data_IF_027263935010
#
_entry.id   IF_027263935010
#
_cell.length_a   1.000
_cell.length_b   1.000
_cell.length_c   1.000
_cell.angle_alpha   90.00
_cell.angle_beta   90.00
_cell.angle_gamma   90.00
#
_symmetry.space_group_name_H-M   'P 1'
#
loop_
_entity.id
_entity.type
_entity.pdbx_description
1 polymer ?
#
# COMPACT_ATOMS: atom_id res chain seq x y z
N UNK A 1 6.31 -18.71 -11.48
CA UNK A 1 4.64 -17.50 -11.63
C UNK A 1 5.08 -17.36 -12.57
N UNK A 2 3.25 -17.02 -13.48
CA UNK A 2 3.09 -16.59 -14.71
C UNK A 2 2.65 -15.48 -14.76
N UNK A 3 3.93 -15.18 -15.78
CA UNK A 3 4.51 -13.76 -15.74
C UNK A 3 3.42 -12.61 -16.09
N UNK A 4 2.80 -12.18 -15.39
CA UNK A 4 1.29 -11.23 -15.71
C UNK A 4 1.31 -10.31 -13.99
N UNK A 5 2.17 -10.06 -13.71
CA UNK A 5 2.09 -9.48 -12.73
C UNK A 5 2.13 -7.38 -13.31
N UNK A 6 1.43 -6.99 -12.40
CA UNK A 6 1.34 -5.41 -12.68
C UNK A 6 2.41 -4.92 -11.09
N UNK A 7 3.49 -4.63 -11.76
CA UNK A 7 4.25 -3.56 -11.00
C UNK A 7 3.26 -2.33 -9.70
N UNK A 8 4.15 -2.13 -8.95
CA UNK A 8 3.17 -1.16 -8.15
C UNK A 8 4.23 0.18 -7.90
N UNK A 9 3.24 0.87 -6.89
CA UNK A 9 4.64 2.36 -7.27
C UNK A 9 3.58 2.93 -5.77
N UNK A 10 4.34 3.86 -4.95
CA UNK A 10 3.14 4.86 -3.62
C UNK A 10 2.05 5.13 -4.18
N UNK A 11 2.34 6.00 -5.22
CA UNK A 11 1.14 6.80 -6.23
C UNK A 11 -0.06 5.71 -7.18
N UNK A 12 0.39 4.54 -7.09
CA UNK A 12 -0.43 3.54 -8.08
C UNK A 12 -1.91 4.31 -8.02
N UNK A 13 -2.61 4.19 -9.19
CA UNK A 13 -3.82 4.40 -9.31
C UNK A 13 -4.85 2.85 -9.76
N UNK A 14 -5.87 2.67 -9.22
CA UNK A 14 -6.63 1.66 -10.08
C UNK A 14 -6.75 2.09 -11.60
N UNK A 15 -6.70 2.70 -12.65
CA UNK A 15 -6.73 3.46 -13.55
C UNK A 15 -5.36 2.68 -14.48
N UNK A 16 -4.34 3.06 -13.61
CA UNK A 16 -2.73 2.56 -13.89
C UNK A 16 -2.77 1.15 -14.20
N UNK A 17 -3.08 0.69 -12.85
CA UNK A 17 -2.75 -0.79 -12.93
C UNK A 17 -3.73 -1.33 -13.59
N UNK A 18 -5.32 -1.17 -14.12
CA UNK A 18 -5.75 -1.63 -15.23
C UNK A 18 -5.51 -1.74 -16.24
N UNK A 19 -5.00 -0.19 -16.58
CA UNK A 19 -4.15 0.10 -17.97
C UNK A 19 -3.12 -0.51 -18.46
N UNK A 20 -2.21 -0.98 -17.48
CA UNK A 20 -1.12 -2.09 -17.75
C UNK A 20 -1.78 -3.54 -17.34
N UNK A 21 -2.43 -3.97 -16.60
CA UNK A 21 -3.16 -5.25 -16.75
C UNK A 21 -3.88 -6.02 -18.09
N UNK A 22 -4.56 -4.65 -18.18
CA UNK A 22 -5.73 -5.29 -19.68
C UNK A 22 -4.44 -5.34 -20.98
N UNK A 23 -3.36 -4.60 -21.54
CA UNK A 23 -2.94 -4.02 -22.55
C UNK A 23 -1.52 -5.11 -22.69
N UNK A 24 -1.43 -5.89 -21.97
CA UNK A 24 -0.45 -6.93 -21.67
C UNK A 24 -0.04 -7.74 -23.18
N UNK A 25 -0.41 -7.12 -24.51
CA UNK A 25 -0.05 -7.65 -25.30
C UNK A 25 1.33 -6.32 -26.25
N UNK A 26 0.94 -4.67 -25.65
CA UNK A 26 1.81 -3.96 -25.59
C UNK A 26 2.92 -4.00 -25.01
N UNK A 27 3.88 -5.10 -25.62
CA UNK A 27 5.36 -4.74 -25.17
C UNK A 27 6.20 -3.53 -24.90
N UNK A 28 5.90 -2.80 -25.92
CA UNK A 28 6.63 -1.40 -25.57
C UNK A 28 5.96 -0.41 -24.42
N UNK A 29 4.60 -0.48 -24.53
CA UNK A 29 3.94 0.30 -23.57
C UNK A 29 4.39 -0.44 -22.03
N UNK A 30 4.36 -1.46 -22.44
CA UNK A 30 5.12 -2.45 -20.79
C UNK A 30 6.29 -1.95 -20.76
N UNK A 31 7.39 -2.17 -21.44
CA UNK A 31 8.85 -2.04 -21.15
C UNK A 31 8.90 -0.34 -20.53
N UNK A 32 8.34 0.51 -21.38
CA UNK A 32 8.81 1.80 -21.00
C UNK A 32 7.84 1.91 -19.22
N UNK A 33 6.50 1.24 -19.24
CA UNK A 33 6.34 1.17 -17.77
C UNK A 33 7.13 0.79 -16.54
N UNK A 34 7.42 -0.37 -17.13
CA UNK A 34 8.08 -1.10 -16.02
C UNK A 34 9.93 -0.29 -15.89
N UNK A 35 10.34 0.45 -16.79
CA UNK A 35 10.99 1.47 -16.71
C UNK A 35 11.12 2.47 -15.94
N UNK A 36 9.69 3.06 -16.79
CA UNK A 36 9.55 4.23 -15.05
C UNK A 36 9.34 3.67 -13.98
N UNK A 37 8.37 2.89 -13.23
CA UNK A 37 8.73 1.97 -12.32
C UNK A 37 10.23 1.66 -11.39
N UNK A 38 10.94 1.31 -12.79
CA UNK A 38 12.51 0.93 -11.93
C UNK A 38 13.18 2.29 -11.81
N UNK A 39 12.53 3.42 -12.54
CA UNK A 39 13.57 4.77 -11.87
C UNK A 39 13.05 5.49 -11.02
N UNK A 40 11.84 5.33 -10.28
CA UNK A 40 10.73 5.89 -9.57
C UNK A 40 11.50 5.04 -8.22
N UNK A 41 11.73 3.53 -8.67
CA UNK A 41 12.35 2.56 -7.64
C UNK A 41 13.72 2.74 -7.03
N UNK A 42 14.45 3.40 -7.66
CA UNK A 42 15.77 3.62 -7.57
C UNK A 42 15.86 5.13 -6.38
N UNK A 43 14.73 5.73 -6.72
CA UNK A 43 15.07 6.89 -6.25
C UNK A 43 14.52 7.36 -4.91
N UNK A 44 13.35 6.47 -4.35
CA UNK A 44 12.71 5.96 -3.45
C UNK A 44 13.64 4.53 -3.38
N UNK A 45 14.89 4.43 -2.69
CA UNK A 45 15.17 3.01 -1.96
C UNK A 45 16.12 2.97 -0.65
N UNK A 46 15.52 2.65 0.28
CA UNK A 46 15.81 2.69 1.60
C UNK A 46 16.06 1.57 2.40
N UNK A 47 17.19 1.28 3.32
CA UNK A 47 17.12 0.37 4.39
C UNK A 47 16.81 0.54 5.79
N UNK A 48 16.25 1.51 5.98
CA UNK A 48 16.20 1.98 6.87
C UNK A 48 14.80 2.62 7.26
N UNK A 49 14.25 2.49 8.36
CA UNK A 49 12.99 3.08 8.78
C UNK A 49 12.77 4.26 8.79
N UNK A 50 11.87 5.53 8.84
CA UNK A 50 11.61 6.72 8.76
C UNK A 50 10.68 7.06 9.16
N UNK A 51 10.35 7.93 9.83
CA UNK A 51 9.14 8.36 10.61
C UNK A 51 8.98 10.36 10.56
N UNK A 52 8.05 10.27 9.67
CA UNK A 52 7.77 12.06 9.18
C UNK A 52 7.09 12.64 10.60
N UNK A 53 6.91 14.10 10.23
CA UNK A 53 6.62 14.79 11.48
C UNK A 53 5.10 14.54 11.91
N UNK A 54 4.71 14.20 13.70
CA UNK A 54 2.80 13.77 14.41
C UNK A 54 3.20 12.81 13.92
N UNK A 55 3.94 11.89 13.66
CA UNK A 55 3.17 10.18 13.63
C UNK A 55 3.53 10.08 15.26
N UNK A 56 2.26 9.01 15.56
CA UNK A 56 2.16 7.88 16.58
C UNK A 56 2.06 6.53 16.66
N UNK A 57 3.48 6.34 17.60
CA UNK A 57 3.81 4.66 17.39
C UNK A 57 3.48 4.65 18.90
N UNK A 58 2.77 3.05 19.25
CA UNK A 58 2.19 2.54 20.39
C UNK A 58 2.13 1.33 20.49
N UNK A 59 3.02 0.11 21.41
CA UNK A 59 2.57 -0.94 21.49
C UNK A 59 2.93 -1.80 20.10
N UNK A 60 3.56 -1.53 19.55
CA UNK A 60 4.15 -2.50 18.13
C UNK A 60 5.09 -2.85 18.05
N UNK A 61 5.51 -4.04 18.34
CA UNK A 61 7.01 -4.88 19.14
C UNK A 61 7.97 -4.75 17.50
N UNK A 62 7.66 -4.83 16.23
CA UNK A 62 8.44 -4.52 14.83
C UNK A 62 7.81 -3.91 13.75
N UNK A 63 8.85 -3.15 13.78
CA UNK A 63 8.76 -2.04 12.25
C UNK A 63 10.08 -2.02 11.55
N UNK A 64 9.98 -2.14 10.59
CA UNK A 64 11.23 -2.73 9.89
C UNK A 64 11.14 -2.07 8.56
N UNK A 65 12.25 -1.46 8.02
CA UNK A 65 12.19 -0.67 6.61
C UNK A 65 10.98 -0.18 6.05
N UNK A 66 10.31 0.84 6.75
CA UNK A 66 9.08 1.18 6.29
C UNK A 66 9.13 2.79 6.72
N UNK A 67 8.22 3.33 5.62
CA UNK A 67 8.44 4.88 5.90
C UNK A 67 6.92 5.21 6.00
N UNK A 68 6.90 6.11 7.45
CA UNK A 68 5.94 6.25 8.20
C UNK A 68 5.62 7.95 8.04
N UNK A 69 4.54 7.82 7.44
CA UNK A 69 4.15 9.29 6.29
C UNK A 69 3.56 10.13 7.79
N UNK A 70 3.04 11.40 7.88
CA UNK A 70 2.83 12.90 8.25
C UNK A 70 1.36 12.25 9.70
N UNK A 71 1.41 12.16 10.63
CA UNK A 71 0.58 12.27 11.53
C UNK A 71 -0.11 10.31 11.31
N UNK A 72 0.52 9.75 10.64
CA UNK A 72 0.32 8.48 10.49
C UNK A 72 -0.05 7.67 12.34
N UNK A 73 -0.75 6.90 12.48
CA UNK A 73 -1.00 6.26 13.29
C UNK A 73 -0.76 4.85 13.33
N UNK A 74 -0.22 4.14 14.42
CA UNK A 74 0.57 3.00 14.54
C UNK A 74 0.30 2.49 16.01
N UNK A 75 -0.70 1.44 16.23
CA UNK A 75 -0.98 1.07 17.56
C UNK A 75 -1.79 -0.48 18.18
N UNK A 76 -0.60 -0.89 18.64
CA UNK A 76 -1.09 -2.46 18.95
C UNK A 76 -0.75 -3.10 17.50
N UNK A 77 0.03 -2.70 16.88
CA UNK A 77 0.57 -3.53 15.77
C UNK A 77 1.24 -5.01 15.71
N UNK A 78 0.88 -5.80 15.35
CA UNK A 78 2.12 -7.00 15.57
C UNK A 78 3.05 -7.03 15.13
N UNK A 79 3.47 -6.76 13.33
CA UNK A 79 4.35 -6.21 12.59
C UNK A 79 4.03 -5.90 11.65
N UNK A 80 5.01 -4.82 11.30
CA UNK A 80 5.12 -3.75 9.60
C UNK A 80 6.19 -4.00 9.43
N UNK A 81 6.53 -4.35 8.01
CA UNK A 81 7.75 -4.63 7.69
C UNK A 81 7.78 -4.32 5.93
N UNK A 82 8.95 -3.56 5.31
CA UNK A 82 9.14 -3.25 4.09
C UNK A 82 7.15 -2.14 3.77
N UNK A 83 7.34 -1.36 4.22
CA UNK A 83 6.11 -0.74 3.76
C UNK A 83 5.66 0.73 3.71
N UNK A 84 4.93 1.83 2.93
CA UNK A 84 4.98 2.59 2.89
C UNK A 84 3.23 2.83 3.24
N UNK A 85 3.80 4.23 4.09
CA UNK A 85 2.17 4.64 4.55
C UNK A 85 2.36 6.10 4.28
N UNK A 86 1.33 6.33 3.26
CA UNK A 86 1.49 7.72 2.29
C UNK A 86 0.38 8.09 3.46
N UNK A 87 0.94 8.99 4.60
CA UNK A 87 -0.51 9.55 5.58
C UNK A 87 -0.39 11.10 5.95
N UNK A 88 -1.00 11.74 5.88
CA UNK A 88 -1.05 13.35 6.01
C UNK A 88 -1.87 13.51 7.44
N UNK A 89 -2.02 14.58 8.22
CA UNK A 89 -2.77 14.82 9.13
C UNK A 89 -4.11 15.04 9.28
N UNK A 90 -4.69 15.17 7.69
CA UNK A 90 -6.03 14.93 7.73
C UNK A 90 -6.40 13.77 7.26
N UNK A 91 -5.36 12.71 6.44
CA UNK A 91 -6.01 11.46 5.60
C UNK A 91 -4.77 10.80 6.29
N UNK A 92 -5.30 10.48 7.90
CA UNK A 92 -4.07 9.37 8.98
C UNK A 92 -3.99 8.24 8.27
N UNK A 93 -2.89 7.27 7.67
CA UNK A 93 -2.82 5.87 7.73
C UNK A 93 -2.83 5.43 9.48
N UNK A 94 -4.03 4.39 9.52
CA UNK A 94 -3.71 3.49 10.33
C UNK A 94 -3.40 2.20 10.22
N UNK A 95 -2.58 1.49 11.41
CA UNK A 95 -2.12 0.27 11.36
C UNK A 95 -2.33 -0.13 13.05
N UNK A 96 -3.29 -1.03 13.23
CA UNK A 96 -3.78 -1.56 14.72
C UNK A 96 -4.11 -2.27 14.82
N UNK A 97 -4.70 -2.60 16.56
CA UNK A 97 -5.34 -4.08 16.63
C UNK A 97 -5.00 -4.91 16.67
N UNK A 98 -3.41 -5.50 16.35
CA UNK A 98 -2.92 -6.61 16.23
C UNK A 98 -2.83 -7.10 15.00
N UNK A 99 -2.64 -5.48 13.89
CA UNK A 99 -2.92 -5.92 12.18
C UNK A 99 -1.50 -6.59 11.87
N UNK A 100 -1.35 -6.82 10.86
CA UNK A 100 -0.12 -7.05 9.93
C UNK A 100 0.03 -6.91 8.97
N UNK A 101 1.24 -5.74 8.43
CA UNK A 101 1.49 -5.42 7.05
C UNK A 101 2.71 -5.85 6.50
N UNK A 102 2.57 -6.32 5.69
CA UNK A 102 4.37 -7.11 4.84
C UNK A 102 4.09 -6.19 3.44
N UNK A 103 5.34 -5.45 2.84
CA UNK A 103 5.42 -5.62 1.70
C UNK A 103 4.10 -5.08 0.99
N UNK A 104 3.77 -3.81 1.57
CA UNK A 104 2.55 -3.21 1.24
C UNK A 104 2.57 -1.68 1.42
N UNK A 105 1.80 -1.50 0.53
CA UNK A 105 1.50 0.50 0.28
C UNK A 105 0.06 0.55 0.78
N UNK A 106 0.16 1.63 1.67
CA UNK A 106 -1.08 2.39 2.39
C UNK A 106 -1.11 3.71 1.82
N UNK A 107 -2.13 4.21 0.92
CA UNK A 107 -2.62 5.64 0.35
C UNK A 107 -3.37 5.86 1.43
N UNK A 108 -3.23 7.54 1.22
CA UNK A 108 -4.06 8.60 2.30
C UNK A 108 -5.19 7.80 2.94
N UNK A 109 -5.64 7.68 4.26
CA UNK A 109 -6.74 7.51 4.87
C UNK A 109 -7.39 5.80 5.22
N UNK A 110 -5.86 5.04 4.82
CA UNK A 110 -6.09 3.21 4.26
C UNK A 110 -5.90 3.01 6.04
N UNK A 111 -6.64 2.18 6.15
CA UNK A 111 -6.67 1.62 7.78
C UNK A 111 -6.95 -0.26 7.40
N UNK A 112 -5.21 -0.80 8.33
CA UNK A 112 -5.35 -2.27 8.34
C UNK A 112 -5.62 -2.55 10.00
N UNK A 113 -7.07 -3.04 10.83
CA UNK A 113 -7.04 -3.34 11.97
C UNK A 113 -7.39 -4.62 12.59
N UNK A 114 -7.90 -4.59 13.48
CA UNK A 114 -8.70 -5.56 14.06
C UNK A 114 -7.95 -7.69 13.60
N UNK A 115 -6.93 -7.32 13.63
CA UNK A 115 -6.12 -8.68 13.13
C UNK A 115 -6.56 -8.79 11.67
N UNK A 116 -6.32 -8.14 10.95
CA UNK A 116 -6.52 -7.65 9.73
C UNK A 116 -4.84 -8.07 8.98
N UNK A 117 -4.67 -8.69 7.65
CA UNK A 117 -3.11 -8.79 6.77
C UNK A 117 -3.32 -8.38 5.63
N UNK A 118 -2.29 -7.58 5.49
CA UNK A 118 -2.26 -6.78 4.31
C UNK A 118 -0.78 -7.47 3.56
N UNK A 119 -0.88 -7.93 2.69
CA UNK A 119 0.86 -8.55 1.87
C UNK A 119 0.68 -8.61 0.99
N UNK A 120 2.16 -7.84 -0.44
CA UNK A 120 2.65 -7.77 -1.34
C UNK A 120 1.71 -6.48 -1.99
N UNK A 121 0.84 -5.71 -1.47
CA UNK A 121 -0.23 -5.68 -1.78
C UNK A 121 -0.59 -3.68 -1.73
N UNK A 122 -1.03 -3.08 -2.33
CA UNK A 122 -1.59 -1.89 -2.54
C UNK A 122 -3.00 -1.71 -1.82
N UNK A 123 -3.31 -0.97 -0.94
CA UNK A 123 -4.24 -0.26 -0.34
C UNK A 123 -4.83 1.18 -0.99
N UNK A 124 -5.42 1.53 -1.78
CA UNK A 124 -5.46 3.00 -2.59
C UNK A 124 -6.31 3.69 -1.43
N UNK A 125 -6.61 4.91 -1.75
CA UNK A 125 -7.37 6.24 -0.78
C UNK A 125 -8.42 5.49 0.55
N UNK A 126 -7.85 5.99 1.29
CA UNK A 126 -9.65 5.49 2.19
C UNK A 126 -10.43 3.67 1.53
N UNK A 127 -8.96 2.83 2.10
CA UNK A 127 -9.36 2.24 1.76
C UNK A 127 -9.13 0.36 3.65
N UNK A 128 -9.63 -0.20 3.34
CA UNK A 128 -9.81 -0.77 5.00
C UNK A 128 -9.41 -2.42 4.85
N UNK A 129 -8.27 -2.74 5.68
CA UNK A 129 -9.08 -4.29 5.65
C UNK A 129 -8.92 -4.57 7.27
N UNK A 130 -9.66 -5.64 7.66
CA UNK A 130 -10.79 -5.16 8.90
C UNK A 130 -10.90 -6.29 9.27
N UNK A 131 -11.27 -6.66 10.96
CA UNK A 131 -12.14 -7.75 11.08
C UNK A 131 -11.51 -9.50 10.18
N UNK A 132 -10.05 -10.09 10.75
CA UNK A 132 -9.60 -10.90 10.49
C UNK A 132 -9.63 -10.56 8.67
N UNK A 133 -9.50 -9.59 7.63
CA UNK A 133 -9.56 -9.74 6.83
C UNK A 133 -8.26 -10.23 6.04
N UNK A 134 -8.11 -10.50 4.73
CA UNK A 134 -6.72 -11.12 4.03
C UNK A 134 -6.62 -10.12 2.60
N UNK A 135 -5.34 -9.29 2.35
CA UNK A 135 -5.71 -8.94 1.37
C UNK A 135 -4.14 -9.59 0.99
N UNK A 136 -3.95 -10.04 -0.37
CA UNK A 136 -2.91 -10.74 -0.56
C UNK A 136 -2.42 -10.48 -1.94
N UNK A 137 -0.89 -10.18 -2.43
CA UNK A 137 -0.69 -9.79 -4.17
C UNK A 137 -1.80 -9.22 -4.56
N UNK A 138 -2.49 -8.05 -4.16
CA UNK A 138 -3.62 -7.63 -4.47
C UNK A 138 -3.28 -5.94 -4.45
N UNK A 139 -4.34 -5.15 -5.59
CA UNK A 139 -4.75 -3.98 -5.05
C UNK A 139 -6.21 -3.49 -5.18
N UNK A 140 -6.08 -2.89 -3.90
CA UNK A 140 -7.92 -2.73 -3.55
C UNK A 140 -7.79 -0.92 -3.63
N UNK A 141 -8.87 -1.07 -4.12
CA UNK A 141 -8.52 0.39 -4.97
C UNK A 141 -9.66 1.25 -3.86
N UNK A 142 -9.68 2.47 -4.40
CA UNK A 142 -10.38 3.84 -3.33
C UNK A 142 -11.62 3.27 -2.32
N UNK A 143 -11.83 3.70 -1.15
CA UNK A 143 -12.99 3.47 -0.82
C UNK A 143 -13.52 2.08 -0.70
N UNK A 144 -12.99 0.87 -0.88
CA UNK A 144 -13.36 -0.30 -0.59
C UNK A 144 -12.65 -1.25 0.82
N UNK A 145 -13.27 -1.90 1.30
CA UNK A 145 -13.21 -2.44 2.57
C UNK A 145 -13.37 -4.37 2.31
N UNK A 146 -12.61 -4.47 2.81
CA UNK A 146 -12.40 -6.32 3.43
C UNK A 146 -12.23 -6.55 4.53
N UNK A 147 -13.48 -6.92 4.89
CA UNK A 147 -13.64 -7.39 6.39
C UNK A 147 -14.26 -9.01 6.41
N UNK A 148 -13.72 -10.09 7.14
CA UNK A 148 -13.66 -11.03 7.07
C UNK A 148 -13.32 -12.03 6.10
N UNK A 149 -13.09 -11.38 4.73
CA UNK A 149 -12.99 -11.89 3.80
C UNK A 149 -11.59 -11.93 2.79
N UNK A 150 -11.27 -12.71 1.73
CA UNK A 150 -9.91 -12.93 1.62
C UNK A 150 -10.13 -12.38 0.39
N UNK A 151 -8.81 -11.83 -0.35
CA UNK A 151 -8.75 -11.28 -1.47
C UNK A 151 -7.43 -11.40 -1.84
N UNK A 152 -6.87 -12.39 -2.95
CA UNK A 152 -5.47 -13.01 -3.42
C UNK A 152 -5.18 -12.86 -5.10
N UNK A 153 -4.19 -11.93 -5.16
CA UNK A 153 -4.01 -12.06 -6.89
C UNK A 153 -5.32 -11.37 -7.33
N UNK A 154 -5.65 -10.12 -7.16
CA UNK A 154 -6.94 -9.48 -7.59
C UNK A 154 -6.68 -7.88 -7.66
N UNK A 155 -7.11 -7.52 -8.92
CA UNK A 155 -7.35 -5.91 -8.72
C UNK A 155 -9.03 -5.86 -8.69
N UNK A 156 -9.35 -5.13 -7.62
CA UNK A 156 -10.29 -4.98 -6.88
C UNK A 156 -10.98 -3.41 -6.72
N UNK A 157 -11.66 -2.85 -7.08
CA UNK A 157 -12.05 -0.90 -6.46
C UNK A 157 -12.32 -0.48 -8.22
N UNK A 158 -12.83 0.56 -7.55
CA UNK A 158 -13.73 1.25 -6.09
C UNK A 158 -14.69 1.04 -5.74
N UNK A 159 -14.68 1.20 -4.23
CA UNK A 159 -15.90 0.48 -3.88
C UNK A 159 -16.45 -0.62 -3.75
N UNK A 160 -15.41 -1.42 -3.36
CA UNK A 160 -15.88 -2.90 -3.42
C UNK A 160 -16.09 -2.96 -1.87
N UNK A 161 -16.94 -3.86 -1.68
CA UNK A 161 -17.14 -4.10 -0.08
C UNK A 161 -17.30 -5.91 0.40
N UNK A 162 -16.23 -6.08 1.46
CA UNK A 162 -16.89 -7.39 2.02
C UNK A 162 -16.95 -7.09 3.16
N UNK A 163 -18.16 -7.61 3.99
CA UNK A 163 -18.74 -7.46 4.85
C UNK A 163 -18.86 -9.06 5.70
N UNK A 164 -18.72 -10.44 5.05
CA UNK A 164 -18.78 -11.41 5.53
C UNK A 164 -17.48 -12.27 4.69
N UNK A 165 -17.65 -13.80 5.12
CA UNK A 165 -16.26 -14.41 5.02
C UNK A 165 -16.55 -14.48 3.29
N UNK A 166 -15.96 -14.51 2.36
CA UNK A 166 -15.98 -14.14 1.10
C UNK A 166 -14.79 -14.63 0.37
N UNK A 167 -14.41 -15.57 -1.06
CA UNK A 167 -12.91 -15.32 -1.16
C UNK A 167 -13.19 -14.93 -2.53
N UNK A 168 -11.85 -14.30 -3.25
CA UNK A 168 -11.82 -13.64 -4.40
C UNK A 168 -10.03 -13.94 -4.77
N UNK A 169 -9.92 -14.46 -5.79
CA UNK A 169 -8.30 -15.63 -6.11
C UNK A 169 -8.26 -14.71 -7.69
N UNK A 170 -7.33 -13.90 -8.25
CA UNK A 170 -7.51 -13.52 -9.70
C UNK A 170 -8.17 -12.66 -9.98
N UNK A 171 -8.99 -11.88 -9.43
CA UNK A 171 -9.97 -11.36 -9.87
C UNK A 171 -9.55 -9.93 -10.88
N UNK A 172 -10.61 -9.36 -11.21
CA UNK A 172 -10.46 -8.38 -12.32
C UNK A 172 -11.33 -7.56 -12.23
N UNK A 173 -11.43 -6.57 -11.49
CA UNK A 173 -12.96 -5.93 -11.08
C UNK A 173 -12.47 -4.21 -10.92
N UNK A 174 -12.02 -3.66 -12.11
CA UNK A 174 -11.80 -2.59 -12.35
C UNK A 174 -12.62 -1.43 -11.59
N UNK A 175 -13.59 -1.75 -12.30
CA UNK A 175 -15.16 -0.50 -12.22
C UNK A 175 -15.62 -0.82 -10.63
N UNK A 176 -15.10 -1.78 -10.62
CA UNK A 176 -16.01 -2.00 -8.59
C UNK A 176 -17.32 -1.67 -8.36
N UNK A 177 -17.45 -0.72 -7.21
CA UNK A 177 -19.32 -0.48 -6.84
C UNK A 177 -20.17 -1.64 -7.10
N UNK A 178 -20.06 -2.53 -5.83
CA UNK A 178 -20.83 -3.74 -5.12
C UNK A 178 -20.04 -4.53 -3.90
N UNK A 179 -21.11 -5.21 -3.50
CA UNK A 179 -21.05 -5.65 -2.08
C UNK A 179 -20.65 -7.41 -3.04
N UNK A 180 -19.64 -7.68 -2.55
CA UNK A 180 -19.33 -9.43 -2.20
C UNK A 180 -19.93 -10.24 -1.13
N UNK A 181 -20.74 -10.97 -2.05
CA UNK A 181 -21.84 -11.41 -1.14
C UNK A 181 -21.41 -12.43 0.05
N UNK A 182 -21.84 -12.65 1.09
CA UNK A 182 -21.50 -14.00 1.87
C UNK A 182 -21.00 -15.50 0.84
N UNK A 183 -20.03 -16.15 1.39
CA UNK A 183 -19.53 -17.30 0.94
C UNK A 183 -19.56 -17.66 -0.96
N UNK A 184 -19.77 -16.19 -0.97
CA UNK A 184 -18.89 -16.32 -3.03
C UNK A 184 -17.64 -16.37 -3.07
N UNK A 185 -16.83 -17.36 -3.93
CA UNK A 185 -15.94 -17.80 -4.20
C UNK A 185 -15.90 -17.36 -6.23
N UNK A 186 -14.82 -16.46 -5.87
CA UNK A 186 -14.98 -15.41 -7.40
C UNK A 186 -13.56 -15.66 -8.10
N UNK A 187 -13.06 -16.58 -9.17
CA UNK A 187 -11.77 -16.72 -9.88
C UNK A 187 -11.34 -18.53 -9.28
N UNK A 188 -10.44 -18.89 -9.82
CA UNK A 188 -10.23 -20.64 -9.56
C UNK A 188 -8.69 -20.43 -9.66
N UNK A 189 -7.71 -19.49 -10.22
CA UNK A 189 -6.10 -19.83 -10.23
C UNK A 189 -5.42 -19.19 -9.22
N UNK A 190 -4.33 -18.81 -9.03
CA UNK A 190 -3.33 -18.24 -8.71
C UNK A 190 -2.48 -17.71 -9.68
N UNK A 191 -3.30 -17.08 -10.85
CA UNK A 191 -2.15 -16.36 -12.17
C UNK A 191 -2.13 -14.93 -11.67
N UNK A 192 -1.33 -14.62 -10.78
CA UNK A 192 -1.10 -13.28 -10.70
C UNK A 192 -1.43 -12.07 -11.80
N UNK A 193 -2.41 -11.12 -11.22
CA UNK A 193 -2.83 -9.94 -12.11
C UNK A 193 -2.32 -9.06 -11.69
N UNK A 194 -2.04 -9.12 -9.98
CA UNK A 194 -1.13 -7.72 -9.45
C UNK A 194 0.25 -8.38 -8.97
N UNK A 195 1.38 -8.05 -9.49
CA UNK A 195 2.44 -8.48 -8.98
C UNK A 195 3.15 -8.45 -7.55
N UNK A 196 4.26 -8.71 -7.42
CA UNK A 196 5.31 -8.30 -6.25
C UNK A 196 4.83 -6.98 -6.15
N UNK A 197 4.33 -6.23 -5.23
CA UNK A 197 4.18 -4.79 -4.75
C UNK A 197 5.82 -4.55 -4.35
N UNK A 198 6.39 -3.42 -5.45
CA UNK A 198 7.94 -3.74 -5.50
C UNK A 198 8.03 -2.44 -3.67
N UNK A 199 8.60 -3.16 -3.08
CA UNK A 199 8.69 -2.55 -1.98
C UNK A 199 10.30 -1.54 -1.73
N UNK A 200 9.74 -0.57 -1.76
CA UNK A 200 10.69 0.67 -1.86
C UNK A 200 10.17 2.04 -0.90
N UNK A 201 11.38 2.53 -0.10
CA UNK A 201 11.55 3.12 0.75
C UNK A 201 11.77 4.71 0.59
N UNK A 202 11.16 5.77 0.69
CA UNK A 202 11.17 6.81 0.02
C UNK A 202 12.58 7.61 0.30
N UNK A 203 12.92 8.35 -0.79
CA UNK A 203 12.90 10.15 -0.79
C UNK A 203 11.97 10.87 -1.54
N UNK A 204 11.12 11.74 -0.67
CA UNK A 204 10.33 12.20 -1.54
C UNK A 204 9.21 11.80 -2.59
N UNK A 205 8.02 11.89 -2.45
CA UNK A 205 6.79 11.88 -3.50
C UNK A 205 7.35 13.01 -4.72
N UNK A 206 6.56 12.92 -6.10
CA UNK A 206 7.67 13.74 -6.94
C UNK A 206 6.54 15.29 -6.58
N UNK A 207 6.32 15.21 -5.45
CA UNK A 207 5.80 16.95 -4.73
C UNK A 207 6.86 17.49 -4.44
N UNK A 208 7.92 16.24 -3.55
CA UNK A 208 8.43 16.85 -2.44
C UNK A 208 10.22 17.31 -3.42
N UNK A 209 10.34 16.09 -4.10
CA UNK A 209 11.18 16.53 -5.37
C UNK A 209 11.50 17.43 -5.72
N UNK A 210 10.23 18.71 -6.52
CA UNK A 210 9.93 19.53 -6.76
C UNK A 210 9.71 20.61 -5.94
N UNK A 211 9.49 20.27 -5.01
CA UNK A 211 9.29 21.42 -3.79
C UNK A 211 10.93 21.57 -2.61
N UNK A 212 12.10 20.02 -3.12
CA UNK A 212 13.19 20.17 -2.63
C UNK A 212 13.77 21.15 -3.38
N UNK A 213 14.15 20.86 -4.87
CA UNK A 213 14.53 21.86 -5.78
C UNK A 213 14.11 23.21 -6.29
N UNK A 214 12.89 23.75 -5.70
CA UNK A 214 12.37 24.92 -5.71
C UNK A 214 12.72 25.80 -4.14
N UNK A 215 12.40 24.90 -3.05
CA UNK A 215 12.93 25.49 -2.05
C UNK A 215 14.65 26.08 -1.60
N UNK A 216 15.50 25.49 -2.33
CA UNK A 216 16.36 25.92 -2.87
C UNK A 216 16.66 27.63 -3.07
N UNK A 217 15.49 28.14 -3.76
CA UNK A 217 15.69 29.76 -4.31
C UNK A 217 14.65 30.39 -3.15
N UNK A 218 13.77 29.92 -2.91
CA UNK A 218 12.58 30.82 -1.51
C UNK A 218 11.92 30.30 0.00
N UNK A 219 12.34 30.39 0.99
CA UNK A 219 11.43 30.54 1.83
C UNK A 219 11.93 30.06 3.74
N UNK A 220 11.47 31.34 4.08
CA UNK A 220 12.11 31.83 5.50
C UNK A 220 11.51 29.66 6.32
N UNK A 221 12.44 29.77 7.23
CA UNK A 221 12.79 29.21 8.57
C UNK A 221 11.39 28.45 8.72
N UNK A 222 11.54 27.85 9.17
CA UNK A 222 11.36 26.51 9.37
C UNK A 222 11.61 25.06 9.73
N UNK A 223 12.51 24.49 10.82
CA UNK A 223 12.94 23.24 10.20
C UNK A 223 12.24 21.98 10.42
N UNK A 224 11.74 21.30 9.74
CA UNK A 224 11.39 19.98 9.63
C UNK A 224 12.22 18.89 10.08
N UNK A 225 12.11 18.17 11.00
CA UNK A 225 12.96 17.17 11.70
C UNK A 225 12.59 16.17 11.42
N UNK A 226 13.53 14.93 10.47
CA UNK A 226 13.46 14.12 10.37
C UNK A 226 14.39 13.07 11.77
N UNK A 227 13.41 12.59 12.15
CA UNK A 227 13.98 11.39 13.21
C UNK A 227 14.20 10.38 13.13
N UNK A 228 15.77 9.80 12.61
CA UNK A 228 16.43 8.57 12.81
C UNK A 228 16.26 7.63 13.59
N UNK A 229 15.37 6.56 13.83
CA UNK A 229 15.29 5.73 15.17
C UNK A 229 15.47 4.46 14.30
N UNK A 230 16.99 3.98 15.16
CA UNK A 230 16.88 2.50 14.41
C UNK A 230 16.40 1.82 16.07
N UNK A 231 15.38 1.14 15.91
CA UNK A 231 14.52 0.47 16.92
C UNK A 231 15.20 -1.05 16.71
N UNK A 232 16.10 -1.25 17.56
CA UNK A 232 16.98 -2.35 18.32
C UNK A 232 15.78 -3.11 19.23
N UNK A 233 15.06 -4.07 18.75
CA UNK A 233 14.01 -5.00 19.58
C UNK A 233 15.09 -5.55 20.58
N UNK A 234 15.56 -4.70 21.95
CA UNK A 234 16.19 -5.49 22.84
C UNK A 234 15.68 -7.43 23.73
N UNK A 235 15.84 -7.79 23.03
CA UNK A 235 15.46 -9.68 24.07
C UNK A 235 14.12 -9.63 24.09
#
# INVERSE_FOLDING_TARGET
TGGRETRTYAEITVAVAAGVASNRHDTEALERYNKAVDEYCVLAESNITIFADGCRVSSTPKIINTYVGHGAVIDGATWIENTTLLSEPDEHCTVSAGAVVKHSILQWGSEVDTFGLSQNSVLCEHSHVERHGMLSDSLLGPNSGVAEGEITASLCGPFVGFHHQSLLIAAFWPEGKGNVGYGANVGSNHTSKVGRCMHIVMNATLADITNLVGRLTRCNGRRTNVYRVSIECGR
#
